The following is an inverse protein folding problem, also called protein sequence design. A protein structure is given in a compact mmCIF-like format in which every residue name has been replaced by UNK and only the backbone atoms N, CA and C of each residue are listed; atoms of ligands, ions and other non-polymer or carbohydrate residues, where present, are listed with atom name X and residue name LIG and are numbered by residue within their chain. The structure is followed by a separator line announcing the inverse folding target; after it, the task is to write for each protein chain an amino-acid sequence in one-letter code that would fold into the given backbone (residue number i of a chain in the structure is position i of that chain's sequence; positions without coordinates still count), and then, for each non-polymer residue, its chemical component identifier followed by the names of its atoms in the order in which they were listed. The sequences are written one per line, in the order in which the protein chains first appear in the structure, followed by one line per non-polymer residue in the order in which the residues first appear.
data_IF_303352676449
#
_entry.id   IF_303352676449
#
_cell.length_a   1.000
_cell.length_b   1.000
_cell.length_c   1.000
_cell.angle_alpha   90.00
_cell.angle_beta   90.00
_cell.angle_gamma   90.00
#
_symmetry.space_group_name_H-M   'P 1'
#
loop_
_entity.id
_entity.type
_entity.pdbx_description
1 polymer ?
#
# COMPACT_ATOMS: atom_id res chain seq x y z
N UNK A 1 -0.50 -17.81 40.80
CA UNK A 1 0.92 -17.29 40.96
C UNK A 1 1.42 -18.28 40.13
N UNK A 2 2.29 -17.89 39.38
CA UNK A 2 3.78 -18.45 38.68
C UNK A 2 4.01 -19.64 39.73
N UNK A 3 4.46 -21.03 39.31
CA UNK A 3 5.11 -21.59 39.70
C UNK A 3 6.71 -21.48 40.30
N UNK A 4 6.37 -20.92 41.70
CA UNK A 4 8.45 -20.33 42.01
C UNK A 4 9.14 -21.51 42.24
N UNK A 5 10.22 -21.57 41.84
CA UNK A 5 11.27 -23.10 42.16
C UNK A 5 12.46 -22.39 43.31
N UNK A 6 12.71 -23.36 43.73
CA UNK A 6 13.51 -22.93 45.32
C UNK A 6 14.46 -24.24 45.37
N UNK A 7 15.79 -23.58 45.56
CA UNK A 7 16.80 -24.31 45.88
C UNK A 7 17.22 -24.40 47.69
N UNK A 8 16.97 -25.84 47.93
CA UNK A 8 17.92 -26.19 49.23
C UNK A 8 19.39 -26.43 48.97
N UNK A 9 19.87 -26.42 49.80
CA UNK A 9 21.40 -26.73 49.88
C UNK A 9 22.07 -26.67 51.60
N UNK A 10 21.64 -28.26 51.88
CA UNK A 10 22.22 -28.33 53.16
C UNK A 10 22.80 -29.85 53.37
N UNK A 11 23.73 -30.25 54.27
CA UNK A 11 24.49 -31.55 54.20
C UNK A 11 23.88 -32.38 55.26
N UNK A 12 22.78 -32.16 56.16
CA UNK A 12 22.02 -32.25 57.22
C UNK A 12 20.90 -33.64 55.83
N UNK A 13 20.76 -34.45 56.00
CA UNK A 13 19.56 -34.89 55.70
C UNK A 13 18.11 -34.85 56.03
N UNK A 14 18.24 -34.45 57.52
CA UNK A 14 16.80 -34.39 58.26
C UNK A 14 16.11 -32.94 58.04
N UNK A 15 17.12 -32.21 57.48
CA UNK A 15 16.67 -30.46 57.24
C UNK A 15 15.96 -30.48 55.79
N UNK A 16 16.79 -31.13 55.14
CA UNK A 16 16.55 -31.76 53.41
C UNK A 16 15.35 -31.64 53.32
N UNK A 17 14.74 -33.03 54.37
CA UNK A 17 13.68 -33.79 54.33
C UNK A 17 12.48 -32.58 54.91
N UNK A 18 13.11 -31.78 56.14
CA UNK A 18 11.99 -31.04 56.50
C UNK A 18 11.51 -30.05 56.29
N UNK A 19 12.15 -28.79 55.57
CA UNK A 19 12.20 -27.99 54.92
C UNK A 19 11.23 -27.85 53.54
N UNK A 20 11.09 -28.79 52.83
CA UNK A 20 10.30 -29.05 52.13
C UNK A 20 8.65 -28.97 52.34
N UNK A 21 8.46 -29.79 53.35
CA UNK A 21 6.97 -29.94 54.09
C UNK A 21 6.81 -28.46 54.93
N UNK A 22 7.54 -28.34 55.85
CA UNK A 22 7.42 -26.52 56.02
C UNK A 22 7.41 -25.85 55.05
N UNK A 23 7.66 -25.34 53.71
CA UNK A 23 7.69 -24.29 53.04
C UNK A 23 6.63 -24.83 52.26
N UNK A 24 6.42 -26.01 51.93
CA UNK A 24 4.76 -26.05 50.92
C UNK A 24 3.77 -26.08 51.68
N UNK A 25 3.76 -26.18 53.07
CA UNK A 25 3.07 -26.12 54.04
C UNK A 25 2.49 -24.33 54.24
N UNK A 26 2.91 -23.31 54.04
CA UNK A 26 2.91 -22.07 54.24
C UNK A 26 3.38 -21.41 52.82
N UNK A 27 3.41 -21.78 51.91
CA UNK A 27 3.73 -20.91 50.37
C UNK A 27 3.00 -22.04 49.36
N UNK A 28 1.69 -21.80 48.62
CA UNK A 28 1.42 -21.75 47.71
C UNK A 28 2.17 -21.96 46.37
N UNK A 29 1.83 -23.05 45.28
CA UNK A 29 2.66 -23.01 44.55
C UNK A 29 3.89 -23.15 44.25
N UNK A 30 4.56 -23.27 45.17
CA UNK A 30 6.62 -23.67 45.04
C UNK A 30 6.50 -24.89 44.54
N UNK A 31 7.57 -25.12 44.01
CA UNK A 31 8.66 -26.27 43.90
C UNK A 31 9.74 -26.47 44.56
N UNK A 32 10.46 -27.06 45.38
CA UNK A 32 11.37 -27.31 46.16
C UNK A 32 12.73 -28.53 45.68
N UNK A 33 13.62 -28.18 45.17
CA UNK A 33 14.56 -28.78 45.19
C UNK A 33 15.54 -28.46 46.11
N UNK A 34 15.91 -29.95 46.56
CA UNK A 34 17.13 -30.35 47.26
C UNK A 34 18.38 -30.95 46.97
N UNK A 35 19.43 -30.45 47.60
CA UNK A 35 21.04 -30.95 47.29
C UNK A 35 21.74 -31.18 49.22
N UNK A 36 22.66 -32.38 48.86
CA UNK A 36 23.02 -32.18 49.85
C UNK A 36 24.72 -31.61 49.88
N UNK A 37 25.69 -31.15 48.56
CA UNK A 37 26.44 -30.22 48.22
C UNK A 37 26.34 -29.10 46.96
N UNK A 38 27.33 -28.30 47.81
CA UNK A 38 27.36 -26.87 47.08
C UNK A 38 27.74 -26.91 45.50
N UNK A 39 28.40 -27.92 45.38
CA UNK A 39 28.81 -28.47 44.01
C UNK A 39 27.72 -28.65 43.10
N UNK A 40 26.86 -29.90 43.53
CA UNK A 40 25.66 -29.83 42.95
C UNK A 40 24.67 -28.77 42.78
N UNK A 41 24.76 -28.17 43.54
CA UNK A 41 24.02 -27.13 43.64
C UNK A 41 23.93 -25.71 42.21
N UNK A 42 25.66 -26.00 42.21
CA UNK A 42 25.98 -25.10 41.19
C UNK A 42 25.59 -25.59 39.85
N UNK A 43 25.54 -26.90 39.03
CA UNK A 43 25.08 -27.65 38.42
C UNK A 43 23.58 -27.62 38.16
N UNK A 44 23.12 -27.25 39.03
CA UNK A 44 21.68 -27.61 39.20
C UNK A 44 21.09 -26.30 38.74
N UNK A 45 21.75 -25.06 39.00
CA UNK A 45 21.28 -23.69 39.14
C UNK A 45 21.52 -23.18 37.63
N UNK A 46 22.62 -23.86 36.93
CA UNK A 46 23.21 -23.90 35.45
C UNK A 46 22.05 -24.27 34.69
N UNK A 47 21.04 -25.34 34.84
CA UNK A 47 20.31 -26.01 34.15
C UNK A 47 18.66 -25.61 34.20
N UNK A 48 18.85 -25.20 35.68
CA UNK A 48 17.29 -24.57 35.84
C UNK A 48 17.28 -23.54 36.24
N UNK A 49 16.03 -22.86 36.09
CA UNK A 49 15.45 -21.71 37.18
C UNK A 49 14.96 -21.76 38.07
N UNK A 50 15.74 -20.99 39.25
CA UNK A 50 15.64 -20.79 40.38
C UNK A 50 15.20 -19.74 40.98
N UNK A 51 13.96 -19.55 41.76
CA UNK A 51 13.56 -18.06 42.22
C UNK A 51 14.33 -17.59 43.51
N UNK A 52 14.66 -18.63 44.55
CA UNK A 52 15.67 -18.39 45.28
C UNK A 52 16.54 -19.50 45.62
N UNK A 53 17.44 -19.17 46.63
CA UNK A 53 18.44 -20.26 46.58
C UNK A 53 18.61 -20.19 48.16
N UNK A 54 17.99 -21.37 49.31
CA UNK A 54 18.81 -21.17 50.63
C UNK A 54 19.54 -22.00 51.28
N UNK A 55 20.60 -21.94 51.37
CA UNK A 55 21.98 -22.36 51.88
C UNK A 55 22.39 -22.63 53.49
N UNK A 56 23.04 -23.56 54.08
CA UNK A 56 23.93 -23.48 55.21
C UNK A 56 24.94 -23.22 54.73
N UNK A 57 25.58 -22.45 55.71
CA UNK A 57 26.86 -21.79 55.23
C UNK A 57 27.93 -22.50 55.76
N UNK A 58 27.69 -23.62 56.44
CA UNK A 58 28.69 -24.95 57.14
C UNK A 58 28.30 -25.98 56.22
N UNK A 59 28.69 -25.97 55.01
CA UNK A 59 28.69 -27.35 54.71
C UNK A 59 30.45 -27.91 54.45
N UNK A 60 30.18 -29.14 54.24
CA UNK A 60 31.63 -30.36 53.79
C UNK A 60 32.17 -30.13 52.16
N UNK A 61 32.92 -29.68 52.00
CA UNK A 61 34.15 -29.35 51.22
C UNK A 61 33.86 -27.94 50.29
N UNK A 62 32.71 -27.20 50.01
CA UNK A 62 32.54 -25.71 49.70
C UNK A 62 31.24 -25.39 50.83
N UNK A 63 31.83 -23.93 51.59
CA UNK A 63 30.88 -23.54 51.86
C UNK A 63 30.06 -22.93 51.46
N UNK A 64 28.65 -22.28 52.33
CA UNK A 64 27.71 -21.75 52.20
C UNK A 64 27.93 -20.30 51.16
N UNK A 65 29.18 -19.74 51.54
CA UNK A 65 29.51 -18.02 51.14
C UNK A 65 30.73 -18.44 50.15
N UNK A 66 31.22 -19.22 49.92
CA UNK A 66 32.10 -19.75 48.14
C UNK A 66 30.68 -20.24 47.53
N UNK A 67 29.82 -20.82 47.47
CA UNK A 67 28.99 -20.99 46.79
C UNK A 67 27.82 -20.01 46.97
N UNK A 68 27.42 -18.76 47.60
CA UNK A 68 27.22 -17.73 47.13
C UNK A 68 28.14 -16.64 46.20
N UNK A 69 29.25 -16.97 46.57
CA UNK A 69 29.68 -15.95 45.37
C UNK A 69 29.73 -16.50 43.78
N UNK A 70 30.08 -18.07 43.97
CA UNK A 70 30.08 -18.78 42.53
C UNK A 70 28.52 -18.46 41.90
N UNK A 71 27.53 -18.47 42.69
CA UNK A 71 26.08 -18.12 42.16
C UNK A 71 26.02 -16.72 42.06
N UNK A 72 27.08 -15.37 42.46
CA UNK A 72 26.68 -14.00 41.66
C UNK A 72 27.43 -13.66 40.11
N UNK A 73 28.34 -15.14 40.66
CA UNK A 73 29.03 -14.99 39.23
C UNK A 73 28.26 -15.55 37.99
N UNK A 74 27.60 -16.68 38.06
CA UNK A 74 27.08 -17.08 36.97
C UNK A 74 25.64 -16.83 36.83
N UNK A 75 24.74 -16.84 37.99
CA UNK A 75 23.01 -15.89 38.52
C UNK A 75 22.98 -15.11 39.05
N UNK A 76 23.27 -13.71 39.06
CA UNK A 76 23.44 -12.38 39.84
C UNK A 76 22.13 -12.44 40.45
N UNK A 77 20.95 -12.50 39.49
CA UNK A 77 19.91 -12.07 39.50
C UNK A 77 19.06 -13.33 40.83
N UNK A 78 19.37 -14.33 41.15
CA UNK A 78 18.78 -15.18 42.17
C UNK A 78 19.16 -14.82 43.37
N UNK A 79 18.26 -14.51 44.08
CA UNK A 79 18.58 -14.33 45.80
C UNK A 79 18.81 -15.23 46.37
N UNK A 80 19.90 -15.24 47.24
CA UNK A 80 20.40 -16.34 48.28
C UNK A 80 20.23 -15.91 49.71
N UNK A 81 19.75 -16.74 50.10
CA UNK A 81 19.41 -16.65 51.75
C UNK A 81 20.51 -17.76 52.69
N UNK A 82 21.17 -17.52 53.40
CA UNK A 82 21.78 -18.65 54.32
C UNK A 82 21.09 -18.75 56.00
N UNK A 83 21.87 -20.29 55.82
CA UNK A 83 21.31 -20.92 57.22
C UNK A 83 22.48 -20.65 58.43
N UNK A 84 22.59 -20.22 59.06
CA UNK A 84 23.94 -20.16 60.24
C UNK A 84 23.88 -20.73 61.82
N UNK A 85 24.96 -20.85 62.45
CA UNK A 85 24.59 -21.57 63.47
C UNK A 85 24.77 -20.43 64.69
N UNK A 86 24.33 -20.68 65.84
CA UNK A 86 24.42 -19.97 66.94
C UNK A 86 25.68 -19.13 67.56
N UNK A 87 25.82 -18.01 67.59
CA UNK A 87 27.03 -17.13 67.51
C UNK A 87 28.30 -16.96 66.93
N UNK A 88 27.56 -16.92 65.29
CA UNK A 88 28.06 -16.46 64.24
C UNK A 88 28.05 -14.88 63.86
N UNK A 89 27.96 -13.59 64.54
CA UNK A 89 27.61 -12.76 64.03
C UNK A 89 28.26 -12.26 62.75
N UNK A 90 29.94 -12.69 62.74
CA UNK A 90 30.74 -12.11 61.87
C UNK A 90 30.51 -12.88 60.68
N UNK A 91 29.81 -13.94 60.30
CA UNK A 91 29.82 -14.59 59.14
C UNK A 91 28.22 -14.33 58.57
N UNK A 92 27.63 -13.88 59.35
CA UNK A 92 25.95 -12.88 58.91
C UNK A 92 26.43 -11.94 58.45
N UNK A 93 27.56 -10.87 58.69
CA UNK A 93 27.68 -9.53 58.39
C UNK A 93 29.25 -9.72 57.01
N UNK A 94 29.17 -11.05 57.53
CA UNK A 94 30.35 -11.55 55.64
C UNK A 94 29.28 -12.15 54.85
N UNK A 95 28.09 -12.57 54.90
CA UNK A 95 27.28 -12.90 54.25
C UNK A 95 26.43 -11.91 53.32
N UNK A 96 25.93 -10.93 54.15
CA UNK A 96 25.12 -9.97 53.17
C UNK A 96 25.93 -8.57 52.51
N UNK A 97 27.43 -8.73 53.15
CA UNK A 97 28.53 -7.94 52.43
C UNK A 97 29.09 -8.45 50.90
N UNK A 98 28.63 -9.79 50.98
CA UNK A 98 28.94 -11.19 49.57
C UNK A 98 27.85 -11.26 48.96
N UNK A 99 26.97 -10.25 48.96
CA UNK A 99 25.50 -10.28 48.16
C UNK A 99 24.25 -11.03 48.67
N UNK A 100 24.87 -11.78 50.11
CA UNK A 100 23.47 -12.48 50.48
C UNK A 100 21.89 -11.64 50.65
N UNK A 101 21.05 -11.99 50.44
CA UNK A 101 19.63 -11.90 50.35
C UNK A 101 19.42 -11.53 52.16
N UNK A 102 19.39 -12.50 52.46
CA UNK A 102 19.01 -12.31 53.89
C UNK A 102 20.15 -13.99 54.61
N UNK A 103 19.59 -13.83 56.07
CA UNK A 103 20.48 -15.38 56.85
C UNK A 103 19.21 -15.56 57.55
N UNK A 104 19.32 -16.70 57.73
CA UNK A 104 18.49 -17.42 58.89
C UNK A 104 19.14 -18.20 59.99
N UNK A 105 19.16 -17.35 61.29
CA UNK A 105 19.91 -18.44 62.49
C UNK A 105 19.30 -19.75 63.13
N UNK A 106 19.82 -20.86 63.36
CA UNK A 106 19.70 -21.75 63.91
C UNK A 106 19.31 -21.79 65.18
N UNK A 107 18.22 -22.00 66.12
CA UNK A 107 17.51 -23.05 65.43
C UNK A 107 16.54 -21.96 64.60
N UNK A 108 15.82 -22.89 63.57
CA UNK A 108 15.31 -22.41 62.03
C UNK A 108 13.71 -22.09 62.60
N UNK A 109 13.89 -20.38 62.84
CA UNK A 109 12.13 -19.99 62.52
C UNK A 109 11.75 -20.06 61.40
N UNK A 110 10.52 -20.93 61.43
CA UNK A 110 9.20 -21.19 60.43
C UNK A 110 8.76 -19.85 60.34
N UNK A 111 8.33 -19.39 61.09
CA UNK A 111 7.68 -18.03 59.93
C UNK A 111 8.90 -17.18 59.56
N UNK A 112 10.10 -16.81 60.19
CA UNK A 112 10.89 -15.94 59.58
C UNK A 112 11.29 -16.83 58.21
N UNK A 113 11.56 -17.44 58.17
CA UNK A 113 11.67 -18.41 56.97
C UNK A 113 11.03 -17.91 55.80
N UNK A 114 9.83 -18.43 55.85
CA UNK A 114 8.85 -18.17 55.09
C UNK A 114 8.66 -16.98 54.59
N UNK A 115 8.73 -15.78 55.19
CA UNK A 115 8.88 -14.86 55.51
C UNK A 115 9.78 -14.06 54.55
N UNK A 116 10.96 -14.42 54.67
CA UNK A 116 12.59 -13.90 54.24
C UNK A 116 12.37 -14.58 52.33
N UNK A 117 11.83 -15.84 52.63
CA UNK A 117 11.70 -17.10 51.23
C UNK A 117 11.10 -15.94 50.26
N UNK A 118 9.30 -15.55 50.87
CA UNK A 118 8.67 -14.71 50.20
C UNK A 118 8.93 -13.46 49.71
N UNK A 119 9.89 -12.51 50.53
CA UNK A 119 10.43 -11.21 50.44
C UNK A 119 11.37 -11.87 48.99
N UNK A 120 12.49 -12.56 49.19
CA UNK A 120 12.87 -12.76 48.23
C UNK A 120 12.99 -13.15 46.70
N UNK A 121 11.76 -14.08 46.74
CA UNK A 121 10.74 -14.35 45.80
C UNK A 121 10.59 -13.15 45.03
N UNK A 122 9.51 -12.56 45.53
CA UNK A 122 8.74 -11.33 44.88
C UNK A 122 9.99 -10.30 44.58
N UNK A 123 10.99 -9.94 45.41
CA UNK A 123 12.02 -9.28 44.81
C UNK A 123 12.34 -9.63 43.51
N UNK A 124 12.86 -10.78 43.19
CA UNK A 124 13.42 -11.70 42.53
C UNK A 124 12.55 -11.26 40.68
N UNK A 125 10.81 -11.92 40.96
CA UNK A 125 10.13 -11.57 40.27
C UNK A 125 9.77 -9.99 39.69
N UNK A 126 9.89 -9.35 40.38
CA UNK A 126 9.67 -7.82 40.33
C UNK A 126 10.99 -7.32 39.26
N UNK A 127 12.02 -7.65 39.58
CA UNK A 127 13.47 -7.37 39.22
C UNK A 127 13.24 -7.76 37.40
N UNK A 128 13.13 -9.15 37.37
CA UNK A 128 12.85 -9.91 36.28
C UNK A 128 11.87 -9.09 35.36
N UNK A 129 10.33 -9.28 35.67
CA UNK A 129 9.42 -8.31 35.47
C UNK A 129 9.83 -6.85 34.40
N UNK A 130 10.62 -6.35 35.49
CA UNK A 130 10.85 -4.76 35.13
C UNK A 130 12.10 -4.98 33.95
N UNK A 131 13.20 -6.09 34.11
CA UNK A 131 13.77 -6.07 32.92
C UNK A 131 13.38 -6.58 31.27
N UNK A 132 12.34 -7.14 31.43
CA UNK A 132 11.33 -7.84 30.16
C UNK A 132 10.59 -6.55 29.94
N UNK A 133 10.15 -5.89 30.73
CA UNK A 133 9.10 -4.72 30.18
C UNK A 133 10.04 -3.92 29.50
N UNK A 134 11.03 -3.28 30.36
CA UNK A 134 12.17 -2.34 29.40
C UNK A 134 12.85 -2.73 28.15
N UNK A 135 12.75 -4.16 27.98
CA UNK A 135 13.50 -4.52 26.85
C UNK A 135 12.40 -4.72 25.62
N UNK A 136 11.28 -4.89 26.12
CA UNK A 136 9.89 -4.67 25.13
C UNK A 136 9.84 -3.37 24.85
N UNK A 137 9.92 -2.42 25.66
CA UNK A 137 10.08 -1.13 25.46
C UNK A 137 10.48 -0.46 24.63
N UNK A 138 11.90 -1.04 24.67
CA UNK A 138 13.13 -0.69 23.51
C UNK A 138 12.60 -1.19 22.29
N UNK A 139 12.38 -2.50 22.32
CA UNK A 139 11.97 -2.85 21.25
C UNK A 139 10.44 -2.99 20.11
N UNK A 140 9.90 -1.96 21.03
CA UNK A 140 8.59 -1.63 20.51
C UNK A 140 8.77 0.18 19.81
N UNK A 141 9.80 0.92 20.56
CA UNK A 141 10.38 2.22 20.28
C UNK A 141 11.06 2.08 18.95
N UNK A 142 11.95 1.67 18.96
CA UNK A 142 13.04 0.82 17.32
C UNK A 142 11.37 0.69 16.62
N UNK A 143 10.72 -0.11 16.70
CA UNK A 143 9.62 -0.63 15.62
C UNK A 143 8.89 0.85 15.38
N UNK A 144 8.58 1.27 15.92
CA UNK A 144 7.69 3.26 15.90
C UNK A 144 8.61 3.88 15.00
N UNK A 145 9.98 3.67 15.62
CA UNK A 145 10.90 4.92 14.26
C UNK A 145 10.86 4.34 13.23
N UNK A 146 11.21 3.17 13.07
CA UNK A 146 11.05 2.72 11.75
C UNK A 146 10.23 2.64 10.75
N UNK A 147 8.64 2.59 11.35
CA UNK A 147 7.95 2.90 10.44
C UNK A 147 7.32 4.19 10.59
N UNK A 148 7.60 5.12 11.45
CA UNK A 148 7.67 7.08 11.27
C UNK A 148 8.60 7.22 10.19
N UNK A 149 9.88 6.46 9.97
CA UNK A 149 11.33 7.02 8.78
C UNK A 149 10.38 6.53 7.57
N UNK A 150 9.67 5.34 7.26
CA UNK A 150 9.04 5.14 6.23
C UNK A 150 7.84 5.98 5.73
N UNK A 151 6.55 6.07 6.67
CA UNK A 151 5.83 7.37 6.47
C UNK A 151 6.09 8.67 6.17
N UNK A 152 7.26 8.63 6.86
CA UNK A 152 7.60 10.30 6.42
C UNK A 152 8.52 10.20 5.17
N UNK A 153 8.99 9.57 4.42
CA UNK A 153 9.41 9.14 3.32
C UNK A 153 8.28 8.98 2.04
N UNK A 154 7.47 8.22 2.40
CA UNK A 154 6.09 7.84 1.74
C UNK A 154 5.21 9.70 1.47
N UNK A 155 5.55 10.07 2.42
CA UNK A 155 4.66 11.50 2.49
C UNK A 155 5.82 12.87 1.29
N UNK A 156 7.01 12.77 1.48
CA UNK A 156 7.80 13.39 1.00
C UNK A 156 7.54 12.83 -0.58
N UNK A 157 7.77 11.38 -0.78
CA UNK A 157 7.45 11.07 -2.67
C UNK A 157 5.80 12.01 -2.68
N UNK A 158 4.90 11.78 -2.08
CA UNK A 158 3.81 12.04 -2.39
C UNK A 158 3.22 13.68 -2.36
N UNK A 159 4.42 14.15 -1.75
CA UNK A 159 4.41 16.10 -1.87
C UNK A 159 5.22 16.19 -2.55
N UNK A 160 6.04 15.69 -3.37
CA UNK A 160 6.80 15.46 -4.41
C UNK A 160 6.04 15.34 -5.80
N UNK A 161 5.06 14.50 -5.77
CA UNK A 161 4.74 14.13 -6.91
C UNK A 161 3.67 15.10 -7.07
N UNK A 162 3.23 16.00 -5.94
CA UNK A 162 1.90 16.43 -6.16
C UNK A 162 2.31 18.32 -6.40
N UNK A 163 4.05 18.30 -5.65
CA UNK A 163 4.46 19.59 -6.58
C UNK A 163 4.76 19.69 -7.98
N UNK A 164 5.49 18.33 -8.45
CA UNK A 164 5.41 18.11 -9.68
C UNK A 164 4.38 18.28 -10.97
N UNK A 165 2.61 18.16 -10.15
CA UNK A 165 1.45 18.68 -10.47
C UNK A 165 1.37 19.52 -10.80
N UNK A 166 0.96 20.25 -9.77
CA UNK A 166 0.79 21.83 -9.60
C UNK A 166 1.94 22.81 -10.55
N UNK A 167 3.27 22.40 -10.86
CA UNK A 167 4.00 22.65 -11.94
C UNK A 167 3.52 22.91 -13.52
N UNK A 168 3.36 21.61 -13.58
CA UNK A 168 2.59 21.08 -15.37
C UNK A 168 1.54 21.93 -15.03
N UNK A 169 0.28 21.55 -14.18
CA UNK A 169 -0.92 22.32 -14.50
C UNK A 169 -0.44 23.72 -14.08
N UNK A 170 0.40 24.55 -13.77
CA UNK A 170 0.52 26.14 -14.11
C UNK A 170 0.96 26.16 -15.53
N UNK A 171 1.90 25.23 -16.19
CA UNK A 171 2.34 25.48 -17.33
C UNK A 171 1.18 25.38 -18.39
N UNK A 172 0.26 24.40 -18.21
CA UNK A 172 -0.56 24.13 -19.04
C UNK A 172 -1.44 25.20 -19.23
N UNK A 173 -1.75 25.49 -17.97
CA UNK A 173 -3.27 27.12 -17.94
C UNK A 173 -2.14 28.11 -18.19
N UNK A 174 -0.66 28.52 -17.98
CA UNK A 174 -0.07 29.88 -18.61
C UNK A 174 -0.03 29.92 -20.20
N UNK A 175 -0.01 29.13 -20.84
CA UNK A 175 0.20 28.66 -22.26
C UNK A 175 -1.28 29.30 -23.13
N UNK A 176 -2.27 29.29 -22.74
CA UNK A 176 -3.78 29.50 -23.70
C UNK A 176 -3.71 31.22 -22.77
N UNK A 177 -3.55 31.16 -21.59
CA UNK A 177 -3.74 32.68 -20.85
C UNK A 177 -3.00 33.61 -21.71
N UNK A 178 -1.94 33.37 -22.02
CA UNK A 178 -0.38 34.28 -22.71
C UNK A 178 -0.91 34.47 -24.31
N UNK A 179 -1.32 33.23 -25.02
CA UNK A 179 -2.14 33.37 -26.21
C UNK A 179 -3.06 34.17 -26.14
N UNK A 180 -4.20 34.35 -25.52
CA UNK A 180 -5.32 35.21 -25.08
C UNK A 180 -4.73 36.50 -25.21
N UNK A 181 -4.02 36.63 -23.94
CA UNK A 181 -3.77 37.97 -23.81
C UNK A 181 -3.33 38.54 -25.03
N UNK A 182 -2.38 37.96 -25.67
CA UNK A 182 -1.26 38.33 -26.78
C UNK A 182 -2.94 38.45 -28.19
N UNK A 183 -3.41 37.94 -28.20
CA UNK A 183 -4.58 37.89 -29.50
C UNK A 183 -5.51 39.33 -28.87
N UNK A 184 -6.09 39.26 -27.75
CA UNK A 184 -6.41 40.61 -27.08
C UNK A 184 -5.98 41.91 -27.75
N UNK A 185 -4.68 41.84 -26.92
CA UNK A 185 -4.07 43.05 -27.44
C UNK A 185 -3.47 43.64 -28.95
N UNK A 186 -3.34 42.42 -30.08
CA UNK A 186 -3.58 42.43 -31.21
C UNK A 186 -4.80 43.38 -31.70
N UNK A 187 -5.76 42.61 -31.17
CA UNK A 187 -7.12 42.81 -31.37
C UNK A 187 -7.55 44.20 -31.30
N UNK A 188 -7.01 44.87 -30.31
CA UNK A 188 -7.63 46.51 -29.78
C UNK A 188 -6.95 47.08 -30.12
N UNK A 189 -5.50 46.58 -31.22
CA UNK A 189 -4.30 47.62 -32.05
C UNK A 189 -4.77 48.00 -33.21
N UNK A 190 -5.57 46.54 -33.56
CA UNK A 190 -6.11 46.53 -34.68
C UNK A 190 -7.71 47.65 -34.98
N UNK A 191 -8.59 47.42 -33.82
CA UNK A 191 -9.60 47.98 -33.78
C UNK A 191 -9.79 49.38 -34.53
N UNK A 192 -8.44 50.36 -34.77
CA UNK A 192 -8.63 51.71 -35.02
C UNK A 192 -8.32 51.44 -36.71
N UNK A 193 -8.12 50.47 -37.34
CA UNK A 193 -7.51 50.29 -38.49
C UNK A 193 -8.07 49.82 -39.72
N UNK A 194 -8.25 50.35 -40.83
CA UNK A 194 -9.54 50.12 -41.71
C UNK A 194 -9.42 48.75 -42.42
N UNK A 195 -8.36 48.26 -42.62
CA UNK A 195 -7.91 47.29 -42.97
C UNK A 195 -7.78 45.71 -42.18
N UNK A 196 -8.12 45.88 -40.97
CA UNK A 196 -8.19 45.04 -40.33
C UNK A 196 -8.83 43.07 -39.95
N UNK A 197 -9.96 43.10 -41.03
CA UNK A 197 -10.45 42.40 -40.97
C UNK A 197 -10.43 40.63 -40.55
N UNK A 198 -8.97 40.63 -41.65
CA UNK A 198 -8.35 39.32 -41.48
C UNK A 198 -7.79 38.83 -40.42
N UNK A 199 -7.12 39.55 -39.74
CA UNK A 199 -6.04 39.38 -38.67
C UNK A 199 -7.01 39.73 -37.36
N UNK A 200 -7.92 40.28 -37.43
CA UNK A 200 -9.48 39.97 -36.58
C UNK A 200 -9.64 38.72 -36.32
N UNK A 201 -10.20 38.26 -37.64
CA UNK A 201 -10.93 36.89 -37.40
C UNK A 201 -9.82 35.81 -36.96
N UNK A 202 -8.55 35.87 -37.49
CA UNK A 202 -7.48 34.85 -37.35
C UNK A 202 -7.34 35.26 -35.72
N UNK A 203 -7.62 36.46 -34.97
CA UNK A 203 -7.22 36.47 -33.74
C UNK A 203 -8.53 36.16 -32.85
N UNK A 204 -9.53 36.18 -33.12
CA UNK A 204 -10.73 35.48 -33.13
C UNK A 204 -10.74 33.96 -32.90
N UNK A 205 -10.36 33.63 -33.95
CA UNK A 205 -9.96 32.11 -33.84
C UNK A 205 -9.32 31.51 -33.15
N UNK A 206 -8.00 31.77 -33.05
CA UNK A 206 -7.29 31.72 -32.04
C UNK A 206 -7.56 31.99 -30.56
N UNK A 207 -8.28 33.07 -29.96
CA UNK A 207 -8.93 32.69 -28.69
C UNK A 207 -10.07 31.80 -28.85
N UNK A 208 -10.94 31.34 -29.56
CA UNK A 208 -11.79 30.55 -29.73
C UNK A 208 -11.05 29.05 -29.34
N UNK A 209 -9.77 29.13 -30.03
CA UNK A 209 -9.07 27.86 -29.68
C UNK A 209 -8.59 27.56 -28.26
N UNK A 210 -8.29 28.55 -28.04
CA UNK A 210 -7.63 28.67 -26.75
C UNK A 210 -8.73 29.13 -25.39
N UNK A 211 -9.71 29.20 -25.52
CA UNK A 211 -10.78 29.11 -24.50
C UNK A 211 -11.12 27.75 -25.00
N UNK A 212 -11.61 27.33 -25.81
CA UNK A 212 -11.76 25.58 -26.38
C UNK A 212 -10.30 24.63 -25.33
N UNK A 213 -9.64 25.14 -25.19
CA UNK A 213 -8.74 24.46 -24.79
C UNK A 213 -8.82 24.31 -23.36
N UNK A 214 -8.63 25.33 -22.76
CA UNK A 214 -9.00 25.89 -21.11
C UNK A 214 -10.05 24.94 -20.76
N UNK A 215 -11.10 24.77 -21.36
CA UNK A 215 -12.22 24.08 -20.65
C UNK A 215 -12.12 22.73 -21.05
N UNK A 216 -11.37 22.04 -21.59
CA UNK A 216 -11.32 20.87 -21.38
C UNK A 216 -9.98 20.17 -20.69
N UNK A 217 -9.11 21.07 -20.01
CA UNK A 217 -8.11 21.36 -19.09
C UNK A 217 -8.94 21.42 -18.12
N UNK A 218 -9.45 22.16 -17.85
CA UNK A 218 -10.28 22.45 -16.54
C UNK A 218 -11.48 21.63 -16.32
N UNK A 219 -11.71 20.55 -16.96
CA UNK A 219 -12.73 19.04 -16.84
C UNK A 219 -11.87 18.29 -17.14
N UNK A 220 -10.69 18.10 -17.56
CA UNK A 220 -9.53 16.93 -17.54
C UNK A 220 -9.41 16.78 -15.75
N UNK A 221 -9.13 17.63 -15.08
CA UNK A 221 -8.58 18.33 -14.01
C UNK A 221 -9.92 17.71 -12.75
N UNK A 222 -10.95 18.43 -13.24
CA UNK A 222 -12.49 17.94 -12.35
C UNK A 222 -12.58 16.73 -11.90
N UNK A 223 -12.52 15.81 -13.50
CA UNK A 223 -13.07 14.24 -13.23
C UNK A 223 -11.72 13.71 -12.68
N UNK A 224 -10.41 14.66 -12.82
CA UNK A 224 -9.60 13.56 -11.99
C UNK A 224 -9.48 13.53 -10.29
N UNK A 225 -9.67 15.01 -9.90
CA UNK A 225 -10.15 15.05 -8.77
C UNK A 225 -11.19 14.17 -8.32
N UNK A 226 -12.29 14.55 -8.86
CA UNK A 226 -13.54 13.27 -8.54
C UNK A 226 -13.27 12.12 -8.65
N UNK A 227 -12.49 11.41 -9.19
CA UNK A 227 -12.04 10.61 -9.54
C UNK A 227 -10.99 9.89 -8.08
N UNK A 228 -10.49 10.37 -8.38
CA UNK A 228 -9.30 9.93 -6.91
C UNK A 228 -10.03 10.51 -5.31
N UNK A 229 -10.95 11.31 -5.32
CA UNK A 229 -11.74 11.24 -4.13
C UNK A 229 -13.38 10.27 -4.01
N UNK A 230 -12.93 9.53 -5.14
CA UNK A 230 -14.05 8.26 -5.50
C UNK A 230 -15.84 9.03 -5.38
N UNK A 231 -15.79 10.10 -6.02
CA UNK A 231 -17.02 11.27 -5.53
C UNK A 231 -17.13 11.18 -7.13
N UNK A 232 -16.65 10.45 -7.93
CA UNK A 232 -17.12 10.87 -9.67
C UNK A 232 -18.35 9.50 -9.95
N UNK A 233 -19.59 10.14 -9.48
CA UNK A 233 -21.07 9.08 -9.50
C UNK A 233 -20.90 9.33 -11.88
N UNK A 234 -21.28 7.92 -11.67
CA UNK A 234 -21.70 7.49 -13.01
C UNK A 234 -23.30 7.69 -13.23
N UNK A 235 -24.28 7.95 -14.21
CA UNK A 235 -25.50 8.44 -14.75
C UNK A 235 -25.90 7.28 -15.37
N UNK A 236 -25.96 5.75 -15.22
CA UNK A 236 -25.79 4.76 -16.30
C UNK A 236 -27.57 4.44 -16.57
N UNK A 237 -27.87 4.21 -17.66
CA UNK A 237 -28.75 4.03 -18.16
C UNK A 237 -28.27 2.71 -19.59
N UNK A 238 -30.04 1.82 -19.61
CA UNK A 238 -29.92 1.23 -20.56
C UNK A 238 -29.64 1.75 -22.31
N UNK A 239 -28.56 1.73 -22.57
CA UNK A 239 -28.34 2.15 -24.56
C UNK A 239 -27.85 1.48 -25.18
N UNK A 240 -28.12 1.67 -26.58
CA UNK A 240 -27.74 0.85 -27.90
C UNK A 240 -26.75 1.76 -27.85
N UNK A 241 -25.29 0.88 -27.81
CA UNK A 241 -23.64 1.29 -28.10
C UNK A 241 -23.72 1.22 -29.78
N UNK A 242 -24.77 1.40 -30.43
CA UNK A 242 -24.38 1.14 -31.81
C UNK A 242 -24.99 2.93 -32.07
N UNK A 243 -26.11 3.07 -31.84
CA UNK A 243 -26.20 4.47 -31.61
C UNK A 243 -25.57 5.67 -31.43
N UNK A 244 -24.87 5.16 -30.18
CA UNK A 244 -23.83 6.46 -29.22
C UNK A 244 -22.71 6.37 -30.15
N UNK A 245 -22.07 5.33 -30.78
CA UNK A 245 -21.08 5.30 -31.81
C UNK A 245 -21.54 6.12 -32.86
N UNK A 246 -22.41 5.59 -33.42
CA UNK A 246 -23.14 6.46 -35.19
C UNK A 246 -23.34 7.37 -34.74
N UNK A 247 -23.85 8.02 -34.08
CA UNK A 247 -24.38 9.83 -33.46
C UNK A 247 -22.42 10.73 -33.00
N UNK A 248 -21.14 9.82 -32.70
CA UNK A 248 -20.23 10.36 -31.96
C UNK A 248 -19.01 10.51 -33.91
N UNK A 249 -19.48 9.55 -34.31
CA UNK A 249 -19.02 9.56 -35.22
C UNK A 249 -19.55 10.54 -36.95
N UNK A 250 -21.25 10.51 -36.54
CA UNK A 250 -21.15 11.59 -37.53
C UNK A 250 -20.75 13.03 -37.13
N UNK A 251 -21.24 13.18 -35.81
CA UNK A 251 -20.56 14.68 -35.48
C UNK A 251 -19.46 14.91 -35.20
N UNK A 252 -18.13 13.89 -35.28
CA UNK A 252 -16.84 14.26 -36.17
C UNK A 252 -16.47 13.98 -37.19
N UNK A 253 -17.19 13.46 -38.01
CA UNK A 253 -17.07 13.67 -39.41
C UNK A 253 -17.54 14.86 -40.17
N UNK A 254 -18.46 15.32 -39.55
CA UNK A 254 -18.95 16.27 -40.26
C UNK A 254 -18.35 17.98 -40.09
N UNK A 255 -17.17 18.06 -39.40
CA UNK A 255 -16.39 18.87 -39.03
C UNK A 255 -14.90 19.55 -39.94
N UNK A 256 -14.49 18.24 -40.95
CA UNK A 256 -13.15 18.27 -41.59
C UNK A 256 -12.17 17.49 -41.39
N UNK A 257 -12.59 16.40 -41.89
CA UNK A 257 -11.00 15.11 -41.53
C UNK A 257 -11.36 14.14 -42.86
N UNK A 258 -10.32 13.20 -43.47
CA UNK A 258 -10.40 12.16 -44.30
C UNK A 258 -11.16 11.03 -43.76
N UNK A 259 -11.38 9.69 -44.91
CA UNK A 259 -12.45 9.26 -44.59
C UNK A 259 -12.28 8.20 -43.67
N UNK A 260 -12.91 8.25 -42.90
CA UNK A 260 -13.08 7.08 -41.56
C UNK A 260 -13.67 5.97 -42.12
N UNK A 261 -13.12 4.71 -41.84
CA UNK A 261 -13.60 3.42 -42.39
C UNK A 261 -14.26 2.89 -40.60
N UNK A 262 -15.48 3.00 -41.14
CA UNK A 262 -16.82 2.26 -39.97
C UNK A 262 -17.14 0.50 -39.88
N UNK A 263 -16.89 0.05 -39.02
CA UNK A 263 -17.15 -1.28 -38.84
C UNK A 263 -18.18 -1.32 -37.79
N UNK A 264 -19.50 -1.29 -37.76
CA UNK A 264 -20.55 -1.32 -36.94
C UNK A 264 -21.68 -2.25 -37.06
N UNK A 265 -22.00 -3.34 -36.35
CA UNK A 265 -23.37 -4.34 -36.32
C UNK A 265 -24.35 -3.37 -37.08
N UNK A 266 -24.89 -4.16 -37.61
CA UNK A 266 -26.24 -3.86 -38.36
C UNK A 266 -27.61 -4.35 -36.94
N UNK A 267 -26.99 -4.86 -36.01
CA UNK A 267 -28.26 -5.00 -34.61
C UNK A 267 -27.46 -4.35 -33.50
N UNK A 268 -28.60 -3.83 -32.64
CA UNK A 268 -28.22 -3.05 -31.51
C UNK A 268 -27.58 -3.94 -30.56
N UNK A 269 -26.90 -3.33 -29.83
CA UNK A 269 -25.65 -3.70 -28.55
C UNK A 269 -26.06 -2.84 -27.33
N UNK A 270 -26.57 -3.47 -26.75
CA UNK A 270 -27.44 -3.01 -25.38
C UNK A 270 -26.15 -3.35 -24.31
N UNK A 271 -26.23 -1.73 -23.32
CA UNK A 271 -25.47 -1.91 -22.77
C UNK A 271 -26.09 -1.04 -21.09
N UNK A 272 -25.52 -1.35 -20.25
CA UNK A 272 -26.06 -0.10 -19.04
C UNK A 272 -24.27 0.46 -18.58
N UNK A 273 -24.68 2.03 -19.62
CA UNK A 273 -23.97 2.42 -19.28
C UNK A 273 -24.04 4.47 -19.21
N UNK A 274 -23.38 5.22 -18.70
CA UNK A 274 -23.51 6.66 -19.19
C UNK A 274 -23.32 7.24 -20.34
N UNK A 275 -24.10 7.43 -21.28
CA UNK A 275 -24.03 7.41 -22.52
C UNK A 275 -22.29 9.09 -22.96
N UNK A 276 -22.76 9.78 -22.12
CA UNK A 276 -22.12 11.05 -22.20
C UNK A 276 -20.32 10.50 -22.06
N UNK A 277 -20.37 9.72 -20.76
CA UNK A 277 -18.70 9.34 -20.26
C UNK A 277 -18.66 8.71 -21.31
N UNK A 278 -19.43 7.69 -21.81
CA UNK A 278 -18.75 6.77 -23.22
C UNK A 278 -18.40 7.42 -24.41
N UNK A 279 -18.78 8.47 -25.03
CA UNK A 279 -18.74 9.43 -25.67
C UNK A 279 -17.23 10.11 -26.17
N UNK A 280 -17.49 10.74 -24.17
CA UNK A 280 -16.01 10.90 -23.87
C UNK A 280 -14.76 10.23 -23.84
N UNK A 281 -15.02 8.90 -23.69
CA UNK A 281 -13.73 7.90 -23.81
C UNK A 281 -13.26 7.99 -25.70
N UNK A 282 -14.31 7.66 -26.80
CA UNK A 282 -14.68 7.10 -27.44
C UNK A 282 -13.85 8.61 -28.45
N UNK A 283 -14.32 9.64 -28.13
CA UNK A 283 -14.00 11.03 -28.51
C UNK A 283 -12.20 11.15 -28.43
N UNK A 284 -11.85 10.97 -26.92
CA UNK A 284 -10.52 10.59 -26.67
C UNK A 284 -9.61 9.77 -27.50
N UNK A 285 -10.39 8.78 -27.67
CA UNK A 285 -9.55 7.69 -28.52
C UNK A 285 -9.19 7.87 -29.99
N UNK A 286 -10.42 8.63 -30.58
CA UNK A 286 -10.26 9.30 -32.03
C UNK A 286 -9.32 10.64 -32.22
N UNK A 287 -9.27 11.05 -31.15
CA UNK A 287 -8.75 12.72 -31.18
C UNK A 287 -7.15 12.29 -30.86
N UNK A 288 -7.00 10.92 -30.18
CA UNK A 288 -5.41 10.81 -30.45
C UNK A 288 -5.11 9.64 -31.37
N UNK A 289 -5.92 8.89 -31.96
CA UNK A 289 -5.79 8.29 -33.01
C UNK A 289 -5.35 9.40 -34.54
N UNK A 290 -6.31 10.44 -34.60
CA UNK A 290 -5.94 11.83 -35.38
C UNK A 290 -4.42 12.68 -35.39
N UNK A 291 -4.06 12.57 -34.15
CA UNK A 291 -2.86 13.46 -33.60
C UNK A 291 -1.77 12.80 -33.66
N UNK A 292 -1.59 11.41 -33.35
CA UNK A 292 -0.60 10.64 -33.80
C UNK A 292 -0.43 9.76 -34.93
N UNK A 293 -1.62 10.07 -36.17
CA UNK A 293 -1.38 9.43 -37.70
C UNK A 293 -0.89 10.81 -38.64
N UNK A 294 -0.28 10.23 -39.67
CA UNK A 294 0.11 11.72 -40.20
C UNK A 294 -0.90 11.73 -41.04
N UNK A 295 -1.03 13.26 -41.62
CA UNK A 295 -2.19 13.95 -42.35
C UNK A 295 -3.01 13.05 -43.27
N UNK A 296 -3.93 12.37 -43.45
CA UNK A 296 -5.17 11.74 -44.13
C UNK A 296 -4.72 10.31 -43.60
N UNK A 297 -3.98 9.73 -42.82
CA UNK A 297 -3.68 8.44 -42.78
C UNK A 297 -5.44 7.85 -42.22
N UNK A 298 -5.67 6.72 -42.36
CA UNK A 298 -7.20 6.01 -42.34
C UNK A 298 -7.21 5.74 -40.75
N UNK A 299 -8.75 6.30 -40.26
CA UNK A 299 -8.47 5.40 -38.91
C UNK A 299 -10.10 4.92 -38.87
N UNK A 300 -9.47 3.16 -38.44
CA UNK A 300 -10.63 2.52 -37.96
C UNK A 300 -11.42 2.46 -36.78
N UNK A 301 -12.81 2.69 -37.06
CA UNK A 301 -13.67 2.39 -35.90
C UNK A 301 -14.69 0.62 -35.90
N UNK A 302 -14.27 -0.08 -35.17
CA UNK A 302 -15.06 -1.27 -34.99
C UNK A 302 -15.41 -1.48 -33.68
N UNK A 303 -16.68 -2.11 -34.16
CA UNK A 303 -18.15 -2.83 -33.07
C UNK A 303 -18.15 -3.98 -32.78
N UNK A 304 -18.10 -4.67 -31.82
CA UNK A 304 -18.42 -6.45 -32.15
C UNK A 304 -18.92 -6.72 -31.34
N UNK A 305 -19.68 -7.59 -30.68
CA UNK A 305 -20.03 -8.68 -29.46
C UNK A 305 -19.75 -9.47 -29.81
N UNK A 306 -18.74 -10.15 -28.51
CA UNK A 306 -18.02 -11.20 -28.16
C UNK A 306 -18.66 -11.79 -26.71
N UNK A 307 -19.63 -12.59 -27.26
CA UNK A 307 -19.85 -13.31 -25.69
C UNK A 307 -20.79 -12.48 -25.07
N UNK A 308 -20.22 -12.01 -23.94
CA UNK A 308 -21.33 -11.08 -22.70
C UNK A 308 -21.02 -9.71 -23.00
N UNK A 309 -19.74 -9.43 -23.97
CA UNK A 309 -19.14 -8.37 -24.35
C UNK A 309 -19.46 -7.50 -25.22
N UNK A 310 -19.45 -6.45 -25.16
CA UNK A 310 -19.26 -4.95 -26.28
C UNK A 310 -17.71 -4.99 -26.54
N UNK A 311 -17.22 -4.85 -27.90
CA UNK A 311 -15.69 -4.19 -27.82
C UNK A 311 -15.79 -3.18 -29.07
N UNK A 312 -15.50 -2.25 -28.23
CA UNK A 312 -15.49 -1.06 -29.66
C UNK A 312 -13.69 -0.80 -29.60
N UNK A 313 -13.04 -1.17 -31.23
CA UNK A 313 -11.59 -0.56 -31.10
C UNK A 313 -11.80 0.70 -31.91
N UNK A 314 -10.52 1.42 -31.68
CA UNK A 314 -10.54 2.58 -32.70
C UNK A 314 -8.73 2.28 -32.70
N UNK A 315 -8.67 1.94 -34.59
CA UNK A 315 -7.36 0.96 -35.12
C UNK A 315 -6.83 2.95 -35.49
N UNK A 316 -5.80 3.34 -35.70
CA UNK A 316 -4.51 4.28 -36.41
C UNK A 316 -3.56 3.54 -36.91
N UNK A 317 -3.21 4.49 -38.03
CA UNK A 317 -1.71 4.42 -38.83
C UNK A 317 -0.69 4.99 -38.20
N UNK A 318 -0.47 5.34 -36.85
CA UNK A 318 0.44 6.26 -36.20
C UNK A 318 1.69 5.42 -36.36
N UNK A 319 2.36 6.27 -35.45
CA UNK A 319 3.58 6.00 -35.02
C UNK A 319 3.85 4.78 -34.13
N UNK A 320 3.13 4.54 -33.13
CA UNK A 320 3.29 3.38 -32.29
C UNK A 320 3.31 3.63 -31.02
N UNK A 321 2.96 2.69 -30.22
CA UNK A 321 3.92 2.78 -28.82
C UNK A 321 4.58 1.82 -28.46
N UNK A 322 5.96 2.11 -28.23
CA UNK A 322 6.90 1.06 -27.56
C UNK A 322 6.40 -0.06 -26.60
N UNK A 323 6.42 -1.23 -26.29
CA UNK A 323 6.10 -2.15 -25.40
C UNK A 323 6.40 -1.68 -23.84
N UNK A 324 7.49 -1.05 -23.22
CA UNK A 324 7.66 -0.82 -22.41
C UNK A 324 6.86 0.06 -21.81
N UNK A 325 6.73 1.05 -22.72
CA UNK A 325 5.16 1.98 -22.53
C UNK A 325 4.33 1.98 -22.45
N UNK A 326 3.36 0.84 -23.06
CA UNK A 326 1.76 0.55 -22.74
C UNK A 326 1.45 0.19 -21.55
N UNK A 327 2.11 -0.11 -20.67
CA UNK A 327 1.66 0.06 -19.48
C UNK A 327 1.13 1.35 -18.77
N UNK A 328 2.52 2.02 -19.09
CA UNK A 328 1.94 3.35 -18.25
C UNK A 328 1.26 4.82 -19.21
N UNK A 329 0.99 4.47 -20.11
CA UNK A 329 0.10 5.09 -21.09
C UNK A 329 -0.96 5.78 -20.39
N UNK A 330 -1.39 4.77 -19.79
CA UNK A 330 -2.66 5.44 -19.29
C UNK A 330 -2.60 5.23 -17.51
N UNK A 331 -1.49 5.75 -17.33
CA UNK A 331 -0.94 6.03 -15.71
C UNK A 331 -1.37 8.48 -15.90
N UNK A 332 -1.78 8.69 -14.53
CA UNK A 332 -2.22 10.07 -15.03
C UNK A 332 -0.97 10.97 -15.22
N UNK A 333 -0.81 11.92 -16.01
CA UNK A 333 -0.28 12.56 -16.80
C UNK A 333 1.44 12.35 -17.61
N UNK A 334 1.40 10.79 -17.38
CA UNK A 334 2.21 10.23 -18.75
C UNK A 334 2.04 10.51 -19.66
N UNK A 335 3.60 10.64 -20.60
CA UNK A 335 2.99 10.82 -21.58
C UNK A 335 4.63 10.10 -22.47
N UNK A 336 4.85 9.67 -23.53
CA UNK A 336 5.97 9.21 -24.56
C UNK A 336 6.48 10.20 -24.61
N UNK A 337 7.89 10.23 -24.02
CA UNK A 337 9.05 11.00 -24.59
C UNK A 337 9.67 11.23 -26.24
N UNK A 338 10.06 12.29 -26.24
CA UNK A 338 10.59 12.51 -27.75
C UNK A 338 9.52 12.08 -29.16
N UNK A 339 8.30 12.24 -28.76
CA UNK A 339 7.08 12.16 -29.67
C UNK A 339 6.78 13.54 -30.27
N UNK A 340 7.26 13.89 -31.29
CA UNK A 340 6.92 15.34 -31.52
C UNK A 340 5.62 15.03 -32.70
N UNK A 341 4.76 15.69 -31.72
CA UNK A 341 2.89 15.89 -32.50
C UNK A 341 3.47 16.45 -33.83
N UNK A 342 2.73 16.03 -34.80
CA UNK A 342 3.24 16.44 -36.48
C UNK A 342 2.38 17.76 -36.98
N UNK A 343 1.51 18.35 -35.68
CA UNK A 343 0.59 19.33 -35.77
C UNK A 343 1.37 20.55 -34.99
N UNK A 344 1.24 21.93 -35.04
CA UNK A 344 1.52 22.83 -33.89
C UNK A 344 0.13 22.68 -32.72
N UNK A 345 -0.52 21.98 -32.35
CA UNK A 345 -0.79 21.57 -31.35
C UNK A 345 -0.48 21.02 -30.31
N UNK A 346 -0.05 22.47 -29.81
CA UNK A 346 0.93 22.40 -28.11
C UNK A 346 -0.49 21.06 -27.36
N UNK A 347 0.55 19.95 -26.73
CA UNK A 347 0.20 18.52 -26.20
C UNK A 347 -0.78 18.60 -24.88
N UNK A 348 -1.93 17.98 -24.74
CA UNK A 348 -2.83 18.07 -24.06
C UNK A 348 -2.06 17.05 -22.52
N UNK A 349 -2.01 17.15 -21.55
CA UNK A 349 -1.93 17.07 -19.86
C UNK A 349 -1.20 15.51 -20.06
N UNK A 350 -1.83 14.74 -21.05
CA UNK A 350 -1.87 13.13 -20.75
C UNK A 350 -2.04 12.53 -19.61
N UNK A 351 -4.06 13.19 -19.47
CA UNK A 351 -5.23 12.69 -18.59
C UNK A 351 -5.93 11.76 -19.38
N UNK A 352 -6.54 11.92 -20.90
CA UNK A 352 -7.52 11.63 -21.56
C UNK A 352 -7.14 10.18 -21.18
N UNK A 353 -5.97 9.26 -21.80
CA UNK A 353 -6.33 7.90 -21.51
C UNK A 353 -7.07 7.44 -20.37
N UNK A 354 -5.72 7.90 -19.02
CA UNK A 354 -6.28 7.63 -17.83
C UNK A 354 -7.27 7.77 -17.04
N UNK A 355 -8.48 8.88 -17.40
CA UNK A 355 -9.70 9.30 -17.23
C UNK A 355 -10.46 8.19 -17.96
N UNK A 356 -10.26 8.07 -19.31
CA UNK A 356 -10.69 6.73 -20.46
C UNK A 356 -10.73 5.83 -19.23
N UNK A 357 -9.85 5.10 -18.86
CA UNK A 357 -9.46 4.11 -18.69
C UNK A 357 -10.63 3.46 -17.19
N UNK A 358 -10.32 5.17 -15.95
CA UNK A 358 -11.33 5.15 -15.20
C UNK A 358 -12.85 5.24 -15.42
N UNK A 359 -13.01 5.64 -16.55
CA UNK A 359 -15.11 5.69 -16.77
C UNK A 359 -14.97 4.29 -17.07
N UNK A 360 -14.08 3.81 -18.01
CA UNK A 360 -14.17 2.29 -18.35
C UNK A 360 -14.60 0.81 -17.05
N UNK A 361 -13.41 0.92 -16.66
CA UNK A 361 -12.77 0.68 -14.75
C UNK A 361 -14.64 0.44 -14.14
N UNK A 362 -15.07 1.84 -14.23
CA UNK A 362 -16.38 2.42 -13.43
C UNK A 362 -17.45 1.39 -13.88
N UNK A 363 -17.40 1.47 -15.03
CA UNK A 363 -18.67 0.99 -16.26
C UNK A 363 -18.18 -0.95 -15.72
N UNK A 364 -17.96 -1.49 -15.39
CA UNK A 364 -17.44 -2.97 -15.00
C UNK A 364 -16.31 -3.59 -16.52
N UNK A 365 -15.89 -2.43 -17.08
CA UNK A 365 -15.15 -3.23 -18.30
C UNK A 365 -13.82 -2.53 -18.27
N UNK A 366 -12.89 -2.98 -19.28
CA UNK A 366 -11.56 -2.31 -18.85
C UNK A 366 -10.94 -1.89 -20.59
N UNK A 367 -9.86 -0.87 -20.84
CA UNK A 367 -9.27 -0.62 -22.26
C UNK A 367 -7.98 -1.25 -22.36
N UNK A 368 -7.68 -2.10 -23.33
CA UNK A 368 -6.77 -3.18 -23.96
C UNK A 368 -5.71 -1.99 -25.45
N UNK A 369 -4.66 -1.99 -24.92
CA UNK A 369 -3.69 -1.24 -26.08
C UNK A 369 -3.23 -2.60 -27.14
N UNK A 370 -2.85 -2.41 -27.93
CA UNK A 370 -2.23 -3.51 -29.13
C UNK A 370 -1.47 -2.53 -30.02
N UNK A 371 -0.04 -2.54 -29.85
CA UNK A 371 0.43 -1.56 -30.76
C UNK A 371 2.01 -1.72 -31.27
N UNK A 372 2.54 -1.72 -31.98
CA UNK A 372 3.79 -1.98 -32.82
C UNK A 372 4.61 -0.33 -33.26
N UNK A 373 5.55 -0.37 -33.03
CA UNK A 373 6.16 0.93 -33.63
C UNK A 373 6.26 1.12 -35.08
N UNK A 374 5.80 2.41 -35.45
CA UNK A 374 5.66 2.62 -37.23
C UNK A 374 4.48 1.54 -38.01
N UNK A 375 3.71 1.01 -36.50
CA UNK A 375 3.05 -0.10 -37.63
C UNK A 375 1.00 0.45 -36.74
N UNK A 376 0.97 1.32 -36.06
CA UNK A 376 0.07 1.99 -35.63
C UNK A 376 -0.55 1.60 -34.46
N UNK A 377 -1.30 1.79 -33.72
CA UNK A 377 -2.05 1.08 -32.32
C UNK A 377 -3.62 1.01 -33.12
N UNK A 378 -4.40 -0.20 -31.96
CA UNK A 378 -5.44 -0.29 -31.57
C UNK A 378 -5.72 -0.24 -29.97
N UNK A 379 -6.57 0.71 -29.85
CA UNK A 379 -7.56 1.02 -28.35
C UNK A 379 -8.58 0.14 -28.49
N UNK A 380 -8.74 -0.35 -27.81
CA UNK A 380 -9.89 -1.49 -27.61
C UNK A 380 -10.66 -1.28 -26.11
N UNK A 381 -12.10 -1.05 -26.20
CA UNK A 381 -13.40 -0.77 -24.94
C UNK A 381 -13.92 -1.73 -24.92
N UNK A 382 -13.82 -2.75 -23.71
CA UNK A 382 -14.43 -3.69 -23.27
C UNK A 382 -15.64 -3.28 -22.28
N UNK A 383 -16.82 -3.89 -22.74
CA UNK A 383 -17.90 -3.45 -21.77
C UNK A 383 -18.74 -4.44 -21.68
N UNK A 384 -19.26 -4.69 -20.74
CA UNK A 384 -20.30 -5.72 -20.14
C UNK A 384 -21.30 -5.44 -21.07
N UNK A 385 -22.38 -6.16 -21.77
CA UNK A 385 -23.66 -6.17 -21.67
C UNK A 385 -24.63 -6.04 -20.75
N UNK A 386 -25.79 -5.32 -21.35
CA UNK A 386 -26.96 -5.78 -20.29
C UNK A 386 -27.40 -6.74 -20.84
N UNK A 387 -27.54 -7.21 -19.64
CA UNK A 387 -28.04 -8.84 -19.29
C UNK A 387 -29.70 -8.42 -18.64
N UNK A 388 -30.70 -8.82 -19.48
CA UNK A 388 -32.05 -8.64 -18.60
C UNK A 388 -32.51 -9.62 -17.82
N UNK A 389 -32.36 -9.50 -16.43
CA UNK A 389 -32.80 -10.44 -15.37
C UNK A 389 -33.95 -10.59 -15.81
N UNK A 390 -34.81 -10.85 -16.29
CA UNK A 390 -36.46 -10.91 -16.49
C UNK A 390 -36.43 -12.25 -17.71
N UNK A 391 -35.55 -12.18 -18.46
CA UNK A 391 -35.72 -13.72 -19.26
C UNK A 391 -34.59 -14.61 -19.38
N UNK A 392 -35.62 -15.70 -19.15
CA UNK A 392 -35.23 -17.34 -18.44
C UNK A 392 -34.17 -17.33 -19.60
N UNK A 393 -34.06 -17.28 -20.57
CA UNK A 393 -33.53 -17.85 -21.90
C UNK A 393 -32.74 -16.70 -22.52
N UNK A 394 -31.44 -17.10 -21.73
CA UNK A 394 -30.00 -16.35 -22.81
C UNK A 394 -30.32 -17.08 -24.25
N UNK A 395 -30.43 -17.17 -25.14
CA UNK A 395 -30.23 -17.32 -26.11
C UNK A 395 -29.06 -17.99 -26.99
N UNK A 396 -28.77 -18.63 -26.99
CA UNK A 396 -27.28 -19.44 -27.01
C UNK A 396 -26.98 -19.59 -28.47
N UNK A 397 -27.93 -19.58 -29.10
CA UNK A 397 -27.68 -19.44 -30.46
C UNK A 397 -27.36 -18.31 -31.14
N UNK A 398 -28.10 -16.79 -30.84
CA UNK A 398 -27.24 -15.40 -30.84
C UNK A 398 -26.01 -15.43 -30.49
N UNK A 399 -25.25 -16.38 -30.16
CA UNK A 399 -23.99 -15.87 -29.64
C UNK A 399 -23.06 -16.60 -30.70
N UNK A 400 -23.02 -16.55 -31.55
CA UNK A 400 -22.17 -17.05 -32.61
C UNK A 400 -21.82 -15.97 -33.38
N UNK A 401 -20.04 -15.91 -33.47
CA UNK A 401 -19.38 -15.02 -33.97
C UNK A 401 -20.60 -14.61 -35.51
N UNK A 402 -20.65 -13.53 -35.42
CA UNK A 402 -21.31 -13.11 -36.97
C UNK A 402 -20.05 -12.34 -38.35
N UNK A 403 -19.55 -13.11 -37.78
CA UNK A 403 -17.71 -13.06 -39.15
C UNK A 403 -18.41 -13.17 -40.33
N UNK A 404 -19.30 -12.24 -41.01
CA UNK A 404 -18.96 -11.59 -42.61
C UNK A 404 -18.04 -10.98 -42.96
N UNK A 405 -16.83 -11.26 -42.92
CA UNK A 405 -15.76 -10.32 -43.92
C UNK A 405 -14.23 -11.37 -43.41
N UNK A 406 -14.24 -12.30 -44.37
CA UNK A 406 -12.59 -12.48 -44.56
C UNK A 406 -12.37 -11.52 -45.66
N UNK A 407 -11.58 -11.10 -45.87
CA UNK A 407 -10.76 -10.52 -46.59
C UNK A 407 -9.32 -10.82 -47.01
N UNK A 408 -8.73 -11.31 -47.93
CA UNK A 408 -7.40 -11.74 -48.32
C UNK A 408 -6.71 -10.94 -49.08
N UNK A 409 -5.74 -10.58 -48.72
CA UNK A 409 -4.68 -9.79 -48.93
C UNK A 409 -4.67 -10.02 -50.99
N UNK A 410 -4.83 -8.98 -51.43
CA UNK A 410 -5.30 -9.10 -52.90
C UNK A 410 -3.21 -7.99 -52.97
N UNK A 411 -2.12 -8.50 -52.95
CA UNK A 411 -0.93 -7.87 -53.90
C UNK A 411 -1.59 -7.51 -55.31
N UNK A 412 -1.46 -6.18 -55.27
CA UNK A 412 -0.72 -5.20 -56.98
C UNK A 412 -0.57 -4.13 -56.24
#
# INVERSE_FOLDING_TARGET
MDKSTILIVDDDPALLQALPLVLNLRLDGIEVHTTDSALEALKLIREYNYDAVVSDIKMPGMDGLELLEKIGEVRPDIPTLLITGHGEHDLAVRALRGGAYDFIQKPIDRDYLVAALKRAIQAHQLRTRVFEQQLALKLHAKALERMVQKRTQELIEANAAKDKLLKIISHELKTPLTSLKGMTQLLHRQSTKADSAEVVSMGLQEMERSLHRMEVLVNDLLDTSLIETNMFVLHRKRCDLVEICQSLIDEYTAGTGPSLTFEIPGEPVEVEVDADRIGQVILNLLTNARKYSAKGSPITVTLQQVGYEAIVSVRDAGIGIPVEMQASIFEPFFRVPDVEVQTGSHTGLGLGLYISRKIIERHGGHIDVESEPENGSTFSVVLPLYVDPTKDEVDAAKLSSHTQGVWTIAHR
#
